data_IF_331785653419
#
_entry.id   IF_331785653419
#
_cell.length_a   1.000
_cell.length_b   1.000
_cell.length_c   1.000
_cell.angle_alpha   90.00
_cell.angle_beta   90.00
_cell.angle_gamma   90.00
#
_symmetry.space_group_name_H-M   'P 1'
#
loop_
_entity.id
_entity.type
_entity.pdbx_description
1 polymer ?
#
# COMPACT_ATOMS: atom_id res chain seq x y z
N UNK A 1 4.83 -28.14 20.75
CA UNK A 1 4.89 -27.72 21.94
C UNK A 1 3.89 -25.81 21.36
N UNK A 2 3.39 -25.78 22.02
CA UNK A 2 2.14 -24.55 21.80
C UNK A 2 0.72 -25.26 21.92
N UNK A 3 0.29 -24.20 23.04
CA UNK A 3 -1.58 -24.76 24.07
C UNK A 3 -2.15 -23.49 23.08
N UNK A 4 -3.24 -24.05 23.08
CA UNK A 4 -4.60 -23.00 23.10
C UNK A 4 -4.77 -22.11 22.32
N UNK A 5 -5.91 -21.89 21.34
CA UNK A 5 -6.82 -20.73 21.65
C UNK A 5 -8.71 -21.46 21.08
N UNK A 6 -9.44 -21.37 21.89
CA UNK A 6 -10.91 -21.62 21.70
C UNK A 6 -11.35 -20.59 20.20
N UNK A 7 -12.25 -21.08 19.37
CA UNK A 7 -13.66 -20.55 19.30
C UNK A 7 -14.56 -21.42 18.37
N UNK A 8 -15.66 -21.44 18.04
CA UNK A 8 -16.81 -21.61 17.15
C UNK A 8 -17.31 -22.93 16.59
N UNK A 9 -18.43 -23.30 17.34
CA UNK A 9 -19.67 -23.48 16.02
C UNK A 9 -19.98 -25.33 15.83
N UNK A 10 -20.89 -25.54 17.00
CA UNK A 10 -22.20 -26.16 16.87
C UNK A 10 -22.64 -27.24 15.42
N UNK A 11 -22.98 -28.38 15.71
CA UNK A 11 -23.54 -29.53 14.68
C UNK A 11 -23.27 -30.14 13.84
N UNK A 12 -22.93 -31.52 14.79
CA UNK A 12 -23.24 -32.90 13.46
C UNK A 12 -23.57 -33.80 14.39
N UNK A 13 -24.80 -34.34 14.48
CA UNK A 13 -25.51 -35.65 15.12
C UNK A 13 -24.62 -36.51 14.00
N UNK A 14 -24.61 -38.01 14.63
CA UNK A 14 -24.33 -38.95 14.78
C UNK A 14 -23.34 -40.30 15.37
N UNK A 15 -23.77 -40.52 16.31
CA UNK A 15 -23.11 -41.66 17.41
C UNK A 15 -23.78 -43.03 17.25
N UNK A 16 -23.57 -43.75 16.40
CA UNK A 16 -24.14 -44.99 16.23
C UNK A 16 -23.70 -46.49 17.11
N UNK A 17 -24.08 -47.35 17.35
CA UNK A 17 -24.40 -48.29 18.26
C UNK A 17 -25.69 -48.13 19.37
N UNK A 18 -27.05 -49.23 19.37
CA UNK A 18 -26.17 -50.75 19.52
C UNK A 18 -27.57 -51.89 18.97
N UNK A 19 -27.83 -52.77 18.34
CA UNK A 19 -28.77 -53.44 18.12
C UNK A 19 -28.63 -54.53 19.87
N UNK A 20 -30.11 -54.27 20.49
CA UNK A 20 -30.22 -55.43 21.27
C UNK A 20 -31.76 -55.51 21.51
N UNK A 21 -31.99 -56.81 20.85
CA UNK A 21 -33.39 -57.15 21.09
C UNK A 21 -34.12 -57.48 22.93
N UNK A 22 -35.37 -57.09 22.83
CA UNK A 22 -36.22 -57.54 24.09
C UNK A 22 -37.63 -57.30 23.87
N UNK A 23 -37.89 -58.45 23.10
CA UNK A 23 -39.31 -58.30 23.67
C UNK A 23 -40.10 -58.19 24.97
N UNK A 24 -40.45 -57.39 25.24
CA UNK A 24 -41.48 -56.83 26.88
C UNK A 24 -42.44 -55.56 26.18
N UNK A 25 -43.24 -56.11 26.58
CA UNK A 25 -44.90 -55.19 26.40
C UNK A 25 -44.81 -54.41 27.52
N UNK A 26 -44.23 -53.12 26.98
CA UNK A 26 -44.29 -51.73 27.83
C UNK A 26 -45.62 -51.15 27.65
N UNK A 27 -46.51 -50.92 28.79
CA UNK A 27 -47.91 -50.89 29.06
C UNK A 27 -47.07 -49.29 29.87
N UNK A 28 -47.46 -48.35 29.23
CA UNK A 28 -46.41 -47.07 30.13
C UNK A 28 -47.57 -47.17 31.48
N UNK A 29 -46.76 -46.84 32.38
CA UNK A 29 -47.89 -45.81 33.51
C UNK A 29 -48.55 -45.04 33.50
N UNK A 30 -49.74 -45.01 34.30
CA UNK A 30 -50.46 -43.05 34.01
C UNK A 30 -49.83 -42.47 34.80
N UNK A 31 -48.59 -42.57 35.46
CA UNK A 31 -47.69 -41.19 35.60
C UNK A 31 -46.44 -40.58 34.98
N UNK A 32 -45.86 -42.04 34.09
CA UNK A 32 -44.81 -41.38 32.71
C UNK A 32 -45.80 -40.71 31.88
N UNK A 33 -46.75 -40.52 31.75
CA UNK A 33 -47.73 -39.99 30.30
C UNK A 33 -47.69 -38.90 30.72
N UNK A 34 -47.60 -38.33 32.02
CA UNK A 34 -47.58 -37.06 32.64
C UNK A 34 -46.22 -36.18 32.51
N UNK A 35 -44.82 -36.80 32.23
CA UNK A 35 -44.01 -35.78 32.34
C UNK A 35 -43.02 -35.93 30.62
N UNK A 36 -43.75 -36.51 29.45
CA UNK A 36 -43.76 -36.11 28.08
C UNK A 36 -44.46 -35.07 27.83
N UNK A 37 -45.33 -34.02 29.02
CA UNK A 37 -46.14 -33.06 27.99
C UNK A 37 -45.50 -31.40 28.57
N UNK A 38 -44.26 -31.16 27.78
CA UNK A 38 -43.73 -30.11 28.04
C UNK A 38 -44.84 -29.51 26.98
N UNK A 39 -45.75 -28.53 27.21
CA UNK A 39 -46.56 -27.63 26.14
C UNK A 39 -45.64 -26.56 26.72
N UNK A 40 -44.23 -26.22 25.88
CA UNK A 40 -44.11 -24.86 25.61
C UNK A 40 -44.97 -24.07 24.90
N UNK A 41 -46.03 -23.49 25.60
CA UNK A 41 -46.84 -22.26 24.39
C UNK A 41 -46.13 -21.70 23.93
N UNK A 42 -46.58 -21.81 22.37
CA UNK A 42 -45.61 -20.89 21.51
C UNK A 42 -45.91 -19.53 22.03
N UNK A 43 -44.89 -19.15 22.32
CA UNK A 43 -44.74 -17.85 22.83
C UNK A 43 -44.68 -17.00 21.21
N UNK A 44 -46.05 -15.89 21.35
CA UNK A 44 -46.25 -15.04 20.17
C UNK A 44 -44.31 -13.81 20.40
N UNK A 45 -44.18 -14.09 18.81
CA UNK A 45 -43.24 -13.59 18.69
C UNK A 45 -43.96 -12.46 17.92
N UNK A 46 -43.61 -11.60 18.11
CA UNK A 46 -44.66 -9.78 17.04
C UNK A 46 -43.50 -10.01 16.08
N UNK A 47 -43.96 -9.93 14.92
CA UNK A 47 -43.24 -9.77 13.58
C UNK A 47 -42.47 -8.38 13.92
N UNK A 48 -41.27 -8.11 13.30
CA UNK A 48 -40.65 -6.91 13.40
C UNK A 48 -41.66 -6.00 12.06
N UNK A 49 -42.18 -4.51 12.57
CA UNK A 49 -42.85 -3.97 11.76
C UNK A 49 -42.07 -2.84 11.21
N UNK A 50 -42.32 -3.11 9.49
CA UNK A 50 -41.40 -2.32 8.64
C UNK A 50 -42.58 -1.32 7.98
N UNK A 51 -41.83 -0.09 8.19
CA UNK A 51 -42.31 1.45 7.85
C UNK A 51 -41.24 2.12 7.07
N UNK A 52 -41.84 2.56 5.80
CA UNK A 52 -41.27 3.28 4.66
C UNK A 52 -40.73 4.68 5.05
N UNK A 53 -39.32 5.09 5.22
CA UNK A 53 -39.06 6.27 5.59
C UNK A 53 -39.15 7.61 4.70
N UNK A 54 -39.13 8.82 5.19
CA UNK A 54 -39.28 10.02 4.49
C UNK A 54 -40.98 9.95 3.18
N UNK A 55 -41.73 9.07 4.53
CA UNK A 55 -43.24 8.94 3.85
C UNK A 55 -43.76 10.34 3.76
N UNK A 56 -44.22 10.89 3.26
CA UNK A 56 -44.63 12.69 2.81
C UNK A 56 -46.57 12.75 3.77
N UNK A 57 -47.04 11.56 3.85
CA UNK A 57 -48.14 11.44 4.93
C UNK A 57 -49.66 11.33 3.91
N UNK A 58 -50.48 11.44 4.22
CA UNK A 58 -51.03 12.38 5.37
C UNK A 58 -51.07 11.24 6.71
N UNK A 59 -50.88 12.13 7.83
CA UNK A 59 -50.65 12.08 9.40
C UNK A 59 -51.73 11.67 9.83
N UNK A 60 -52.14 11.32 11.38
CA UNK A 60 -51.58 9.42 11.47
C UNK A 60 -51.84 8.68 10.53
N UNK A 61 -50.72 7.64 10.66
CA UNK A 61 -50.63 6.47 9.46
C UNK A 61 -51.29 5.00 10.50
N UNK A 62 -52.03 4.21 9.97
CA UNK A 62 -51.83 2.78 10.75
C UNK A 62 -50.81 2.27 10.45
N UNK A 63 -49.33 1.70 11.24
CA UNK A 63 -48.65 0.96 11.11
C UNK A 63 -48.86 -0.40 11.55
N UNK A 64 -49.45 -1.23 12.67
CA UNK A 64 -50.35 -2.02 12.67
C UNK A 64 -51.60 -1.89 13.72
N UNK A 65 -51.79 -3.07 13.72
CA UNK A 65 -53.02 -3.41 14.81
C UNK A 65 -52.78 -4.60 16.28
N UNK A 66 -52.88 -4.25 17.51
CA UNK A 66 -52.26 -5.55 17.86
C UNK A 66 -53.50 -5.55 18.85
N UNK A 67 -53.38 -7.18 18.84
CA UNK A 67 -54.63 -8.10 19.60
C UNK A 67 -53.84 -8.67 20.73
N UNK A 68 -55.02 -8.65 21.92
CA UNK A 68 -54.67 -10.02 23.00
C UNK A 68 -55.67 -11.54 22.76
N UNK A 69 -55.48 -12.26 22.91
CA UNK A 69 -56.21 -13.51 22.90
C UNK A 69 -57.54 -12.91 24.05
N UNK A 70 -57.20 -11.98 25.16
CA UNK A 70 -58.29 -12.36 26.36
C UNK A 70 -59.01 -11.27 26.02
N UNK A 71 -58.65 -10.14 24.60
CA UNK A 71 -59.77 -8.97 24.79
C UNK A 71 -61.24 -9.49 24.76
N UNK A 72 -61.88 -10.10 24.32
CA UNK A 72 -63.43 -10.77 24.08
C UNK A 72 -64.25 -10.45 25.50
N UNK A 73 -63.42 -10.44 26.41
CA UNK A 73 -64.14 -10.71 27.46
C UNK A 73 -63.78 -9.77 28.85
N UNK A 74 -63.17 -8.34 28.29
CA UNK A 74 -62.98 -7.84 29.15
C UNK A 74 -62.79 -5.93 28.93
N UNK A 75 -63.09 -5.83 27.85
CA UNK A 75 -63.19 -4.94 26.66
C UNK A 75 -63.60 -3.26 27.41
N UNK A 76 -64.21 -3.34 29.02
CA UNK A 76 -64.38 -2.42 29.65
C UNK A 76 -63.45 -1.99 30.59
N UNK A 77 -62.60 -2.99 31.36
CA UNK A 77 -61.12 -3.16 32.32
C UNK A 77 -59.75 -3.02 32.06
N UNK A 78 -59.56 -3.34 30.62
CA UNK A 78 -58.12 -2.86 30.28
C UNK A 78 -57.80 -1.73 29.30
N UNK A 79 -56.83 -1.47 29.46
CA UNK A 79 -56.11 -0.31 27.97
C UNK A 79 -55.18 -0.61 27.60
N UNK A 80 -54.62 -0.81 26.33
CA UNK A 80 -53.66 -1.02 25.49
C UNK A 80 -52.53 0.57 25.96
N UNK A 81 -51.34 0.11 25.93
CA UNK A 81 -50.12 1.12 26.09
C UNK A 81 -49.00 1.00 25.54
N UNK A 82 -48.19 1.76 25.02
CA UNK A 82 -46.88 1.56 24.56
C UNK A 82 -46.09 2.21 25.33
N UNK A 83 -44.22 1.75 25.06
CA UNK A 83 -43.04 2.43 26.33
C UNK A 83 -42.36 2.76 25.27
N UNK A 84 -41.30 3.44 25.52
CA UNK A 84 -39.55 3.52 24.95
C UNK A 84 -39.57 4.30 23.21
N UNK A 85 -38.71 3.75 23.09
CA UNK A 85 -38.08 5.09 21.54
C UNK A 85 -39.67 5.39 20.76
N UNK A 86 -39.58 6.58 20.44
CA UNK A 86 -40.73 6.85 19.34
C UNK A 86 -41.88 7.29 20.30
N UNK A 87 -41.92 6.89 21.74
CA UNK A 87 -43.10 6.63 22.16
C UNK A 87 -43.02 8.19 23.17
N UNK A 88 -42.17 7.35 24.77
CA UNK A 88 -41.97 8.42 26.02
C UNK A 88 -40.41 8.81 25.83
N UNK A 89 -39.98 8.00 24.79
CA UNK A 89 -38.01 8.44 24.86
C UNK A 89 -38.03 9.02 23.89
N UNK A 90 -37.08 9.92 23.70
CA UNK A 90 -36.50 10.78 22.35
C UNK A 90 -36.53 9.59 21.13
N UNK A 91 -36.85 10.08 19.82
CA UNK A 91 -37.38 10.85 19.56
C UNK A 91 -39.41 10.58 20.25
N UNK A 92 -39.79 11.55 21.49
CA UNK A 92 -41.08 11.55 21.58
C UNK A 92 -42.06 11.77 20.39
N UNK A 93 -43.17 10.91 20.78
CA UNK A 93 -44.78 11.08 19.70
C UNK A 93 -44.50 10.92 18.69
N UNK A 94 -43.93 9.92 18.24
CA UNK A 94 -43.52 9.47 17.12
C UNK A 94 -44.68 8.55 16.71
N UNK A 95 -45.00 7.62 17.72
CA UNK A 95 -46.19 6.53 17.69
C UNK A 95 -46.95 6.96 18.70
N UNK A 96 -48.36 6.30 18.22
CA UNK A 96 -49.36 6.24 19.77
C UNK A 96 -50.21 4.31 19.44
N UNK A 97 -50.97 4.09 20.47
CA UNK A 97 -51.74 3.30 20.39
C UNK A 97 -53.16 3.29 20.58
N UNK A 98 -54.16 3.33 20.23
CA UNK A 98 -55.44 3.44 20.82
C UNK A 98 -55.50 2.42 21.43
N UNK A 99 -56.30 3.17 22.76
CA UNK A 99 -56.09 2.25 24.22
C UNK A 99 -56.90 1.17 24.28
N UNK A 100 -58.14 0.91 23.15
CA UNK A 100 -59.48 0.04 22.90
C UNK A 100 -59.07 -0.69 22.13
N UNK A 101 -58.69 -0.17 20.99
CA UNK A 101 -58.36 -0.77 19.18
C UNK A 101 -57.17 -2.20 19.54
N UNK A 102 -55.91 -0.79 20.05
CA UNK A 102 -54.51 -1.49 19.82
C UNK A 102 -53.97 -1.05 18.63
N UNK A 103 -54.73 -0.19 18.23
CA UNK A 103 -54.10 0.62 16.40
C UNK A 103 -53.01 1.02 16.85
N UNK A 104 -52.17 0.99 16.57
CA UNK A 104 -50.79 1.72 16.16
C UNK A 104 -50.58 2.38 15.40
N UNK A 105 -50.33 3.94 15.35
CA UNK A 105 -50.33 4.49 14.99
C UNK A 105 -49.31 5.76 14.66
N UNK A 106 -48.41 5.84 13.14
CA UNK A 106 -47.41 6.59 13.23
C UNK A 106 -47.58 8.53 12.61
N UNK A 107 -46.96 9.21 13.62
CA UNK A 107 -47.80 10.57 13.23
C UNK A 107 -47.22 11.69 12.28
N UNK A 108 -45.50 11.35 11.91
CA UNK A 108 -44.59 12.00 11.24
C UNK A 108 -43.76 11.12 10.90
N UNK A 109 -43.47 11.94 9.59
CA UNK A 109 -42.00 10.91 8.59
C UNK A 109 -40.96 10.72 9.62
N UNK A 110 -40.20 9.51 9.44
CA UNK A 110 -39.04 9.29 10.34
C UNK A 110 -37.58 9.46 8.62
N UNK A 111 -36.61 9.66 9.47
CA UNK A 111 -35.82 9.58 8.40
C UNK A 111 -34.57 8.55 9.18
N UNK A 112 -34.29 7.18 8.31
CA UNK A 112 -33.70 6.45 8.54
C UNK A 112 -32.52 6.54 8.93
N UNK A 113 -31.58 7.07 8.46
CA UNK A 113 -29.97 7.36 8.50
C UNK A 113 -29.70 8.22 9.96
N UNK A 114 -31.17 9.05 10.89
CA UNK A 114 -31.31 9.14 11.84
C UNK A 114 -31.65 8.12 13.18
N UNK A 115 -32.48 7.29 12.55
CA UNK A 115 -33.88 6.36 13.66
C UNK A 115 -33.65 4.76 12.40
N UNK A 116 -32.80 4.45 12.68
CA UNK A 116 -33.25 3.03 11.88
C UNK A 116 -33.75 2.06 12.52
N UNK A 117 -34.26 1.88 13.35
CA UNK A 117 -35.10 1.39 14.54
C UNK A 117 -35.64 1.65 15.31
N UNK A 118 -36.84 1.22 15.83
CA UNK A 118 -37.41 1.71 17.41
C UNK A 118 -37.80 0.38 17.93
N UNK A 119 -37.43 0.62 19.25
CA UNK A 119 -37.68 -0.80 20.58
C UNK A 119 -39.02 -0.19 21.07
N UNK A 120 -39.97 -0.76 20.80
CA UNK A 120 -41.19 -0.58 21.23
C UNK A 120 -41.88 -1.01 22.49
N UNK A 121 -42.31 -0.86 23.60
CA UNK A 121 -42.37 -1.83 24.78
C UNK A 121 -44.09 -1.98 24.62
N UNK A 122 -44.88 -3.12 24.99
CA UNK A 122 -46.11 -2.87 24.75
C UNK A 122 -46.78 -3.19 26.14
N UNK A 123 -47.86 -3.17 26.92
CA UNK A 123 -48.36 -3.24 27.97
C UNK A 123 -49.96 -3.23 27.49
N UNK A 124 -50.21 -4.38 28.37
CA UNK A 124 -52.23 -4.31 29.03
C UNK A 124 -52.41 -3.88 30.65
N UNK A 125 -52.88 -2.33 30.77
CA UNK A 125 -53.16 -2.03 31.70
C UNK A 125 -54.79 -2.47 32.05
N UNK A 126 -54.58 -2.54 33.47
CA UNK A 126 -55.76 -2.59 33.86
C UNK A 126 -56.53 -0.82 34.81
N UNK A 127 -57.39 -0.56 34.16
CA UNK A 127 -58.14 0.60 33.89
C UNK A 127 -58.22 1.06 35.45
N UNK A 128 -59.21 0.42 36.40
CA UNK A 128 -59.10 0.42 37.71
C UNK A 128 -57.88 1.22 38.80
N UNK A 129 -56.66 -0.63 38.31
CA UNK A 129 -55.92 -0.46 39.46
C UNK A 129 -54.29 0.32 38.61
N UNK A 130 -54.38 0.56 37.75
CA UNK A 130 -53.27 0.90 37.02
C UNK A 130 -52.26 -0.04 36.75
N UNK A 131 -52.36 -1.17 36.93
CA UNK A 131 -51.55 -2.24 37.18
C UNK A 131 -51.75 -3.11 35.74
N UNK A 132 -50.29 -3.56 35.26
CA UNK A 132 -50.20 -4.61 34.39
C UNK A 132 -50.84 -5.87 34.31
N UNK A 133 -51.58 -5.93 33.33
CA UNK A 133 -52.47 -7.47 33.41
C UNK A 133 -51.74 -8.63 32.94
N UNK A 134 -50.98 -8.39 32.10
CA UNK A 134 -50.37 -9.15 31.37
C UNK A 134 -48.57 -8.66 31.42
N UNK A 135 -47.65 -9.70 30.81
CA UNK A 135 -46.21 -9.40 30.63
C UNK A 135 -45.87 -8.57 29.95
N UNK A 136 -45.34 -7.65 29.57
CA UNK A 136 -44.73 -6.43 29.28
C UNK A 136 -43.75 -7.20 27.79
N UNK A 137 -44.48 -7.21 26.37
CA UNK A 137 -43.83 -7.61 25.14
C UNK A 137 -43.27 -5.98 24.73
N UNK A 138 -41.86 -6.41 23.92
CA UNK A 138 -41.16 -5.49 23.13
C UNK A 138 -41.58 -6.32 21.87
N UNK A 139 -41.78 -5.09 20.97
CA UNK A 139 -41.72 -5.12 19.49
C UNK A 139 -40.51 -4.63 18.69
N UNK A 140 -39.73 -4.69 17.58
CA UNK A 140 -39.40 -3.51 16.94
C UNK A 140 -39.94 -3.14 15.54
N UNK A 141 -39.52 -1.69 15.01
CA UNK A 141 -40.61 -1.17 13.80
C UNK A 141 -38.97 -0.79 13.21
N UNK A 142 -38.89 -1.75 12.33
CA UNK A 142 -37.82 -1.75 11.23
C UNK A 142 -38.23 -0.42 10.12
N UNK A 143 -37.03 0.37 10.03
CA UNK A 143 -36.96 1.56 9.03
C UNK A 143 -36.64 1.09 7.95
N UNK A 144 -37.41 0.73 6.90
CA UNK A 144 -37.29 0.27 5.39
C UNK A 144 -36.33 1.52 4.37
N UNK A 145 -35.28 1.53 4.34
CA UNK A 145 -34.05 2.44 3.23
C UNK A 145 -35.08 2.50 2.04
N UNK A 146 -34.80 4.08 1.66
CA UNK A 146 -35.16 4.56 0.64
C UNK A 146 -34.05 4.66 -0.35
N UNK A 147 -33.54 5.27 -1.09
CA UNK A 147 -32.14 6.34 -2.04
C UNK A 147 -32.62 7.82 -2.28
N UNK A 148 -32.23 8.13 -0.86
CA UNK A 148 -32.49 9.80 -0.58
C UNK A 148 -31.01 10.34 -0.39
N UNK A 149 -30.10 9.39 -0.02
CA UNK A 149 -28.90 9.96 -0.29
C UNK A 149 -27.78 9.72 -1.44
N UNK A 150 -27.29 10.91 -1.84
CA UNK A 150 -26.56 10.85 -2.89
C UNK A 150 -24.83 10.42 -2.43
N UNK A 151 -24.44 9.25 -3.47
CA UNK A 151 -22.84 9.17 -2.96
C UNK A 151 -21.76 10.82 -3.04
N UNK A 152 -21.47 10.45 -2.07
CA UNK A 152 -20.10 11.64 -1.78
C UNK A 152 -18.43 11.75 -1.89
N UNK A 153 -18.16 12.35 -2.36
CA UNK A 153 -16.70 12.26 -2.44
C UNK A 153 -16.15 13.02 -0.90
N UNK A 154 -15.37 12.43 -0.49
CA UNK A 154 -14.78 13.08 1.40
C UNK A 154 -13.68 13.74 0.83
N UNK A 155 -13.72 14.06 -0.55
CA UNK A 155 -12.69 15.18 -1.46
C UNK A 155 -13.09 15.54 -2.44
N UNK A 156 -14.14 16.99 -2.49
CA UNK A 156 -13.90 16.96 -3.95
C UNK A 156 -13.14 17.34 -4.90
N UNK A 157 -11.78 17.58 -4.68
CA UNK A 157 -10.57 18.47 -5.04
C UNK A 157 -9.30 17.19 -4.61
N UNK A 158 -8.77 16.51 -5.34
CA UNK A 158 -7.72 15.87 -4.80
C UNK A 158 -6.56 16.28 -5.61
N UNK A 159 -5.21 16.58 -5.27
CA UNK A 159 -4.12 16.91 -5.27
C UNK A 159 -3.43 15.59 -5.61
N UNK A 160 -2.39 14.78 -6.60
CA UNK A 160 -1.59 14.21 -6.45
C UNK A 160 -0.47 14.58 -7.03
N UNK A 161 0.68 13.92 -6.89
CA UNK A 161 2.04 14.10 -7.51
C UNK A 161 2.37 12.61 -8.19
N UNK A 162 2.95 12.03 -9.24
CA UNK A 162 3.28 10.97 -9.92
C UNK A 162 4.52 11.28 -10.63
N UNK A 163 5.93 10.76 -10.76
CA UNK A 163 6.60 10.96 -11.80
C UNK A 163 6.21 10.07 -13.04
N UNK A 164 6.84 10.55 -13.93
CA UNK A 164 6.33 10.53 -15.33
C UNK A 164 7.23 8.79 -15.45
N UNK A 165 8.26 8.45 -14.66
CA UNK A 165 8.84 7.28 -14.30
C UNK A 165 7.60 5.99 -14.09
N UNK A 166 6.75 6.90 -13.57
CA UNK A 166 5.85 5.77 -12.47
C UNK A 166 5.44 4.79 -14.21
N UNK A 167 5.86 3.41 -13.47
CA UNK A 167 5.44 2.37 -14.62
C UNK A 167 3.55 2.29 -14.81
N UNK A 168 2.97 2.28 -15.88
CA UNK A 168 1.61 2.04 -16.41
C UNK A 168 1.12 1.25 -15.32
N UNK A 169 -0.55 1.14 -15.03
CA UNK A 169 -0.87 0.12 -14.37
C UNK A 169 -1.56 1.40 -13.09
N UNK A 170 -1.44 1.59 -11.80
CA UNK A 170 -2.42 1.76 -10.93
C UNK A 170 -1.80 2.94 -10.11
N UNK A 171 -2.36 4.08 -10.10
CA UNK A 171 -2.05 5.45 -9.73
C UNK A 171 -2.60 5.65 -8.26
N UNK A 172 -1.18 5.93 -7.76
CA UNK A 172 -1.61 6.34 -6.32
C UNK A 172 -2.54 7.37 -6.11
N UNK A 173 -3.73 7.44 -6.32
CA UNK A 173 -4.53 8.38 -5.82
C UNK A 173 -5.56 7.92 -5.20
N UNK A 174 -5.82 8.47 -4.15
CA UNK A 174 -7.05 7.95 -2.94
C UNK A 174 -8.23 8.29 -3.45
N UNK A 175 -9.47 7.92 -3.98
CA UNK A 175 -10.65 8.22 -4.05
C UNK A 175 -11.50 7.73 -3.04
N UNK A 176 -11.92 8.21 -2.23
CA UNK A 176 -13.09 7.90 -0.81
C UNK A 176 -14.42 8.36 -1.37
N UNK A 177 -15.12 7.29 -1.37
CA UNK A 177 -17.13 7.51 -1.50
C UNK A 177 -17.44 6.97 -0.46
N UNK A 178 -18.79 7.86 -0.17
CA UNK A 178 -19.14 7.07 0.87
C UNK A 178 -20.80 7.46 0.54
N UNK A 179 -21.61 6.46 0.83
CA UNK A 179 -23.34 6.58 0.98
C UNK A 179 -23.90 6.21 1.89
N UNK A 180 -24.97 7.44 2.44
CA UNK A 180 -25.89 7.07 3.77
C UNK A 180 -26.30 5.94 3.79
N UNK A 181 -27.08 5.35 3.21
CA UNK A 181 -27.82 4.78 2.63
C UNK A 181 -27.71 3.52 3.35
N UNK A 182 -28.28 2.58 3.16
CA UNK A 182 -28.43 1.53 4.08
C UNK A 182 -27.29 0.66 3.38
N UNK A 183 -26.34 0.36 4.45
CA UNK A 183 -25.38 -0.16 3.75
C UNK A 183 -25.28 -2.16 3.42
N UNK A 184 -24.91 -2.61 2.40
CA UNK A 184 -25.17 -3.35 1.52
C UNK A 184 -26.28 -3.75 0.78
N UNK A 185 -26.67 -2.50 0.82
CA UNK A 185 -28.15 -2.18 -0.31
C UNK A 185 -27.85 -1.76 -1.53
N UNK A 186 -28.71 -1.95 -2.38
CA UNK A 186 -28.44 -1.13 -3.64
C UNK A 186 -28.43 0.39 -3.85
N UNK A 187 -29.04 0.87 -2.83
CA UNK A 187 -29.32 2.43 -2.50
C UNK A 187 -27.60 2.67 -1.95
N UNK A 188 -26.94 1.68 -1.41
CA UNK A 188 -25.51 2.51 -1.05
C UNK A 188 -24.34 1.33 -1.78
N UNK A 189 -24.94 1.36 -2.98
CA UNK A 189 -24.09 0.45 -3.64
C UNK A 189 -23.60 1.59 -4.92
N UNK A 190 -22.05 1.61 -4.86
CA UNK A 190 -21.40 2.79 -5.25
C UNK A 190 -20.61 1.94 -7.18
N UNK A 191 -20.90 2.51 -7.93
CA UNK A 191 -20.07 2.61 -9.09
C UNK A 191 -19.08 3.96 -9.43
N UNK A 192 -17.76 3.66 -10.22
CA UNK A 192 -17.20 4.89 -10.14
C UNK A 192 -16.95 4.42 -11.74
N UNK A 193 -16.70 6.02 -12.08
CA UNK A 193 -16.64 6.35 -13.79
C UNK A 193 -15.61 7.39 -13.77
N UNK A 194 -14.64 7.33 -14.86
CA UNK A 194 -14.00 8.65 -15.43
C UNK A 194 -14.87 9.55 -16.35
N UNK A 195 -15.33 10.75 -15.84
CA UNK A 195 -16.23 11.29 -17.01
C UNK A 195 -15.43 12.50 -17.68
N UNK A 196 -14.46 12.30 -17.48
CA UNK A 196 -13.72 13.19 -18.35
C UNK A 196 -12.53 13.64 -17.82
N UNK A 197 -11.41 13.73 -19.04
CA UNK A 197 -10.17 14.04 -18.83
C UNK A 197 -9.26 15.02 -19.83
N UNK A 198 -8.53 15.76 -18.69
CA UNK A 198 -7.59 16.61 -19.86
C UNK A 198 -6.40 16.83 -19.18
N UNK A 199 -5.47 17.12 -19.93
CA UNK A 199 -5.66 16.59 -21.52
C UNK A 199 -5.51 15.39 -21.64
N UNK A 200 -5.87 14.37 -23.06
CA UNK A 200 -6.29 13.33 -22.98
C UNK A 200 -5.48 11.79 -23.16
N UNK A 201 -4.50 12.02 -24.03
CA UNK A 201 -3.62 10.98 -23.40
C UNK A 201 -2.34 11.69 -22.59
N UNK A 202 -2.09 10.37 -21.80
CA UNK A 202 -2.53 8.55 -21.67
C UNK A 202 -3.73 8.38 -21.16
N UNK A 203 -4.42 7.97 -21.72
CA UNK A 203 -5.86 7.89 -20.61
C UNK A 203 -5.83 6.96 -19.50
N UNK A 204 -6.61 7.53 -18.95
CA UNK A 204 -6.71 7.88 -17.52
C UNK A 204 -8.05 6.94 -17.28
N UNK A 205 -8.01 5.89 -16.75
CA UNK A 205 -9.17 4.75 -16.43
C UNK A 205 -9.58 4.17 -15.26
N UNK A 206 -10.53 3.82 -14.48
CA UNK A 206 -10.92 3.42 -13.43
C UNK A 206 -10.89 1.37 -13.11
N UNK A 207 -10.23 1.26 -12.85
CA UNK A 207 -10.13 -0.80 -12.61
C UNK A 207 -9.98 -0.71 -10.59
N UNK A 208 -11.45 -1.88 -10.46
CA UNK A 208 -11.82 -2.21 -9.31
C UNK A 208 -10.24 -3.03 -9.10
N UNK A 209 -9.98 -2.93 -7.86
CA UNK A 209 -9.25 -3.43 -6.92
C UNK A 209 -9.16 -5.28 -6.67
N UNK A 210 -8.83 -6.37 -7.55
CA UNK A 210 -9.09 -7.42 -7.10
C UNK A 210 -9.20 -7.99 -5.83
N UNK A 211 -10.41 -8.87 -5.26
CA UNK A 211 -10.76 -9.31 -3.72
C UNK A 211 -11.42 -8.05 -2.88
N UNK A 212 -11.78 -6.51 -3.57
CA UNK A 212 -11.85 -5.53 -3.23
C UNK A 212 -13.30 -4.83 -3.74
N UNK A 213 -14.03 -3.58 -3.16
CA UNK A 213 -14.82 -3.23 -3.40
C UNK A 213 -14.32 -1.84 -4.18
N UNK A 214 -13.05 -1.70 -3.74
CA UNK A 214 -12.41 -0.36 -3.76
C UNK A 214 -12.10 -0.36 -5.50
N UNK A 215 -12.30 1.19 -5.82
CA UNK A 215 -11.68 1.26 -7.51
C UNK A 215 -10.82 2.27 -7.25
N UNK A 216 -9.83 2.36 -8.24
CA UNK A 216 -8.18 3.09 -8.11
C UNK A 216 -8.05 3.16 -9.43
N UNK A 217 -7.41 4.43 -9.97
CA UNK A 217 -7.34 4.98 -11.18
C UNK A 217 -5.93 4.03 -11.66
N UNK A 218 -6.33 3.84 -12.63
CA UNK A 218 -5.15 3.41 -13.43
C UNK A 218 -4.45 3.88 -14.64
N UNK A 219 -3.63 3.90 -15.75
CA UNK A 219 -3.48 4.17 -17.07
C UNK A 219 -2.62 3.49 -17.94
N UNK A 220 -2.67 3.74 -18.81
CA UNK A 220 -1.95 2.83 -19.99
C UNK A 220 -1.52 4.21 -21.05
N UNK A 221 -0.12 3.28 -21.07
CA UNK A 221 1.07 4.29 -21.85
C UNK A 221 2.04 4.99 -20.35
N UNK A 222 2.08 5.91 -21.33
CA UNK A 222 3.43 6.71 -20.05
C UNK A 222 2.90 8.36 -20.15
N UNK A 223 3.45 8.88 -18.61
CA UNK A 223 3.46 10.54 -18.49
C UNK A 223 4.82 10.99 -19.45
N UNK A 224 4.71 12.30 -19.66
CA UNK A 224 5.67 13.02 -20.65
C UNK A 224 5.87 14.43 -20.20
N UNK A 225 6.86 14.34 -18.83
CA UNK A 225 6.85 15.90 -18.28
C UNK A 225 7.39 16.85 -19.41
N UNK A 226 7.31 17.17 -20.15
CA UNK A 226 7.88 18.24 -21.11
C UNK A 226 6.98 18.14 -21.94
N UNK A 227 5.87 17.64 -22.40
CA UNK A 227 4.48 17.56 -23.13
C UNK A 227 3.69 18.02 -21.61
N UNK A 228 3.47 17.53 -20.92
CA UNK A 228 1.82 17.64 -20.09
C UNK A 228 2.42 17.41 -18.86
N UNK A 229 2.11 18.43 -17.99
CA UNK A 229 3.34 18.61 -16.24
C UNK A 229 1.89 18.43 -15.54
N UNK A 230 0.78 18.62 -15.51
CA UNK A 230 -0.70 18.58 -15.19
C UNK A 230 -1.84 17.85 -16.42
N UNK A 231 -2.68 16.99 -15.39
CA UNK A 231 -3.88 16.40 -16.12
C UNK A 231 -4.98 16.35 -14.33
N UNK A 232 -6.03 16.85 -15.34
CA UNK A 232 -7.04 17.15 -14.47
C UNK A 232 -8.61 15.95 -14.82
N UNK A 233 -8.54 15.41 -14.42
CA UNK A 233 -9.30 14.07 -14.02
C UNK A 233 -10.88 13.82 -13.90
N UNK A 234 -11.71 14.15 -13.83
CA UNK A 234 -13.23 14.60 -13.23
C UNK A 234 -13.71 12.97 -13.17
N UNK A 235 -13.90 12.56 -11.94
CA UNK A 235 -14.38 11.30 -11.42
C UNK A 235 -16.05 10.99 -11.83
N UNK A 236 -16.82 10.62 -11.60
CA UNK A 236 -18.48 10.62 -10.69
C UNK A 236 -18.32 9.35 -9.85
N UNK A 237 -19.02 9.36 -8.98
CA UNK A 237 -19.72 7.77 -8.35
C UNK A 237 -21.29 7.99 -8.57
N UNK A 238 -22.00 6.49 -8.32
CA UNK A 238 -23.01 6.50 -8.92
C UNK A 238 -23.50 5.55 -8.03
N UNK A 239 -24.70 5.95 -7.31
CA UNK A 239 -25.39 4.40 -6.54
C UNK A 239 -26.35 3.61 -7.41
N UNK A 240 -27.08 2.14 -7.26
CA UNK A 240 -27.57 1.27 -7.75
C UNK A 240 -28.57 1.62 -7.20
N UNK A 241 -28.99 2.56 -6.23
CA UNK A 241 -30.74 3.07 -6.17
C UNK A 241 -31.92 3.15 -7.56
N UNK A 242 -33.10 3.36 -6.81
CA UNK A 242 -34.00 4.38 -7.60
C UNK A 242 -34.82 5.31 -7.49
N UNK A 243 -35.06 6.29 -7.47
CA UNK A 243 -34.09 6.55 -8.64
C UNK A 243 -31.99 7.14 -8.23
N UNK A 244 -31.51 6.46 -9.26
CA UNK A 244 -30.33 6.47 -9.09
C UNK A 244 -29.64 7.87 -8.86
N UNK A 245 -28.54 8.36 -7.96
CA UNK A 245 -28.57 9.69 -7.77
C UNK A 245 -26.57 9.18 -7.82
N UNK A 246 -25.95 10.56 -8.18
CA UNK A 246 -24.97 10.72 -8.58
C UNK A 246 -24.02 12.23 -8.14
N UNK A 247 -22.55 11.94 -7.72
CA UNK A 247 -21.90 13.25 -7.17
C UNK A 247 -20.51 13.15 -8.22
N UNK A 248 -19.79 13.87 -8.55
CA UNK A 248 -18.60 14.27 -8.99
C UNK A 248 -17.27 14.87 -8.23
N UNK A 249 -15.90 14.18 -8.48
CA UNK A 249 -14.98 15.32 -8.24
C UNK A 249 -13.74 15.27 -8.90
N UNK A 250 -12.70 16.37 -8.82
CA UNK A 250 -11.72 16.66 -9.64
C UNK A 250 -10.26 15.74 -9.02
N UNK A 251 -9.55 15.14 -9.99
CA UNK A 251 -8.57 15.14 -9.58
C UNK A 251 -7.73 16.03 -10.30
N UNK A 252 -6.53 16.24 -9.73
CA UNK A 252 -5.52 16.93 -10.30
C UNK A 252 -4.12 16.38 -9.97
N UNK A 253 -3.52 15.46 -11.07
CA UNK A 253 -2.51 14.86 -11.24
C UNK A 253 -1.37 15.43 -11.71
N UNK A 254 -0.59 15.81 -11.08
CA UNK A 254 0.96 16.63 -11.24
C UNK A 254 2.16 15.60 -11.92
N UNK A 255 2.60 15.63 -12.76
CA UNK A 255 4.07 15.22 -12.96
C UNK A 255 4.89 15.61 -12.86
N UNK A 256 6.01 14.89 -12.27
CA UNK A 256 6.99 15.16 -12.05
C UNK A 256 7.79 14.40 -12.56
N UNK A 257 9.42 15.32 -13.15
CA UNK A 257 10.20 15.00 -13.75
C UNK A 257 11.31 13.75 -13.28
N UNK A 258 11.32 12.86 -14.46
CA UNK A 258 12.16 11.86 -14.33
C UNK A 258 13.52 11.90 -14.73
N UNK A 259 14.72 11.41 -14.42
CA UNK A 259 16.07 11.58 -15.36
C UNK A 259 15.55 10.73 -16.87
N UNK A 260 15.88 11.10 -18.09
CA UNK A 260 16.00 11.13 -19.35
C UNK A 260 16.75 11.50 -20.57
N UNK A 261 17.44 11.72 -19.51
CA UNK A 261 19.24 12.37 -19.44
C UNK A 261 20.21 11.55 -19.36
N UNK A 262 21.27 10.44 -19.75
CA UNK A 262 22.55 9.88 -19.40
C UNK A 262 23.55 10.97 -19.37
N UNK A 263 24.64 10.82 -17.69
CA UNK A 263 25.48 11.88 -18.12
C UNK A 263 27.07 11.46 -19.34
N UNK A 264 27.54 12.20 -20.02
CA UNK A 264 28.46 11.56 -21.08
C UNK A 264 29.38 12.35 -20.72
N UNK A 265 30.59 11.47 -20.57
CA UNK A 265 31.77 12.08 -20.33
C UNK A 265 32.25 13.44 -21.05
N UNK A 266 32.92 14.37 -21.15
CA UNK A 266 33.12 15.41 -22.04
C UNK A 266 34.51 15.45 -22.79
N UNK A 267 35.31 14.07 -22.43
CA UNK A 267 36.60 13.58 -23.21
C UNK A 267 35.99 11.46 -23.65
N UNK A 268 36.67 11.71 -24.68
CA UNK A 268 36.66 10.11 -25.16
C UNK A 268 37.46 8.93 -24.37
N UNK A 269 38.44 9.39 -23.93
CA UNK A 269 40.16 9.18 -22.84
C UNK A 269 40.54 9.97 -22.60
N UNK A 270 41.11 9.90 -21.13
CA UNK A 270 41.90 10.37 -20.53
C UNK A 270 43.33 10.04 -20.06
N UNK A 271 44.33 10.50 -19.57
CA UNK A 271 46.02 10.27 -19.50
C UNK A 271 46.35 10.99 -18.46
N UNK A 272 46.69 10.13 -17.34
CA UNK A 272 47.82 11.05 -16.28
C UNK A 272 48.67 10.08 -15.60
N UNK A 273 49.48 10.73 -15.04
CA UNK A 273 50.23 9.88 -14.44
C UNK A 273 50.39 9.73 -12.82
N UNK A 274 51.30 8.87 -12.75
CA UNK A 274 51.45 9.03 -10.70
C UNK A 274 53.11 8.30 -10.46
N UNK A 275 53.61 8.97 -10.00
CA UNK A 275 55.20 8.57 -9.30
C UNK A 275 54.67 7.38 -8.22
N UNK A 276 55.71 6.43 -8.90
CA UNK A 276 55.90 4.85 -8.48
C UNK A 276 55.88 5.12 -6.46
N UNK A 277 54.85 3.84 -5.60
CA UNK A 277 54.86 3.65 -4.64
C UNK A 277 53.83 4.73 -4.50
N UNK A 278 53.51 6.21 -4.78
CA UNK A 278 52.72 7.20 -3.74
C UNK A 278 51.27 6.41 -3.78
N UNK A 279 50.64 7.56 -2.44
CA UNK A 279 49.38 7.38 -2.12
C UNK A 279 48.53 7.90 -1.77
N UNK A 280 47.75 7.84 -1.63
CA UNK A 280 46.50 9.11 -1.00
C UNK A 280 46.66 10.06 -1.84
N UNK A 281 46.83 10.00 -3.06
CA UNK A 281 46.87 11.01 -3.95
C UNK A 281 45.65 11.74 -5.21
N UNK A 282 44.87 12.55 -5.41
CA UNK A 282 44.09 12.89 -6.75
C UNK A 282 45.17 12.68 -7.62
N UNK A 283 44.77 12.03 -8.95
CA UNK A 283 45.42 11.90 -10.36
C UNK A 283 44.91 12.21 -11.49
N UNK A 284 43.29 12.38 -11.33
CA UNK A 284 42.71 12.67 -12.10
C UNK A 284 41.42 13.49 -11.95
N UNK A 285 40.43 14.87 -13.25
CA UNK A 285 39.30 15.07 -12.32
C UNK A 285 38.57 14.30 -13.75
N UNK A 286 37.94 13.58 -13.93
CA UNK A 286 36.89 13.27 -14.99
C UNK A 286 35.45 14.26 -15.03
N UNK A 287 35.72 14.62 -16.11
CA UNK A 287 34.05 15.54 -15.92
C UNK A 287 33.04 15.10 -16.80
N UNK A 288 31.66 15.18 -16.86
CA UNK A 288 30.56 14.63 -17.10
C UNK A 288 29.90 16.41 -17.89
N UNK A 289 29.05 15.77 -18.77
CA UNK A 289 27.53 16.68 -19.22
C UNK A 289 26.62 16.02 -19.34
N UNK A 290 25.43 16.73 -18.75
CA UNK A 290 24.17 16.15 -18.24
C UNK A 290 23.32 17.16 -18.61
N UNK A 291 22.47 16.56 -19.47
CA UNK A 291 21.14 17.67 -19.69
C UNK A 291 19.99 17.63 -18.90
N UNK A 292 19.90 16.72 -18.28
CA UNK A 292 19.08 16.84 -16.72
C UNK A 292 19.01 18.23 -15.99
N UNK A 293 17.79 18.92 -15.01
CA UNK A 293 17.68 19.68 -14.26
C UNK A 293 19.25 19.82 -13.58
N UNK A 294 20.06 20.84 -13.13
CA UNK A 294 21.14 20.88 -12.39
C UNK A 294 20.92 20.82 -11.15
N UNK A 295 21.69 19.93 -10.04
CA UNK A 295 21.58 19.88 -8.52
C UNK A 295 21.13 18.52 -8.49
N UNK A 296 19.89 17.89 -9.31
CA UNK A 296 18.70 17.16 -9.27
C UNK A 296 19.39 15.39 -8.88
N UNK A 297 18.78 14.40 -8.63
CA UNK A 297 19.01 13.25 -8.28
C UNK A 297 18.75 12.58 -10.13
N UNK A 298 18.38 13.08 -11.03
CA UNK A 298 18.44 12.99 -12.64
C UNK A 298 19.83 13.18 -12.99
N UNK A 299 20.52 14.30 -12.31
CA UNK A 299 21.96 15.29 -13.20
C UNK A 299 22.65 14.79 -12.44
N UNK A 300 22.62 14.37 -10.75
CA UNK A 300 24.00 14.36 -10.42
C UNK A 300 24.78 12.48 -10.39
N UNK A 301 25.38 12.38 -10.82
CA UNK A 301 26.48 11.69 -11.36
C UNK A 301 27.42 10.75 -10.00
N UNK A 302 26.99 9.58 -10.31
CA UNK A 302 27.79 8.33 -9.66
C UNK A 302 28.43 7.71 -10.55
N UNK A 303 30.22 7.84 -10.02
CA UNK A 303 31.17 7.55 -10.87
C UNK A 303 31.29 5.67 -10.32
N UNK A 304 32.14 4.52 -11.05
CA UNK A 304 32.47 3.64 -10.80
C UNK A 304 33.57 3.32 -11.47
N UNK A 305 34.43 2.09 -10.90
CA UNK A 305 35.45 1.89 -11.94
C UNK A 305 35.22 0.18 -11.68
N UNK A 306 35.05 -0.04 -13.61
CA UNK A 306 34.32 -1.15 -13.60
C UNK A 306 35.47 -2.32 -14.31
N UNK A 307 36.51 -2.07 -14.56
CA UNK A 307 37.61 -2.78 -15.05
C UNK A 307 38.97 -2.26 -14.42
N UNK A 308 40.10 -2.64 -14.52
CA UNK A 308 41.49 -2.22 -14.14
C UNK A 308 42.06 -2.03 -12.83
N UNK A 309 41.12 -2.37 -11.92
CA UNK A 309 41.47 -2.00 -10.57
C UNK A 309 41.34 -3.24 -9.44
N UNK A 310 41.56 -5.23 -10.07
CA UNK A 310 41.96 -6.07 -9.73
C UNK A 310 42.19 -5.82 -8.44
N UNK A 311 43.30 -5.02 -8.54
CA UNK A 311 44.19 -4.90 -6.75
C UNK A 311 43.64 -4.00 -5.67
N UNK A 312 42.80 -3.08 -6.23
CA UNK A 312 42.15 -2.03 -5.64
C UNK A 312 43.27 -1.29 -4.72
N UNK A 313 44.25 -0.88 -6.18
CA UNK A 313 44.95 0.64 -6.18
C UNK A 313 44.07 2.13 -6.44
N UNK A 314 42.79 2.19 -7.28
CA UNK A 314 42.25 3.10 -7.44
C UNK A 314 41.08 3.61 -6.45
N UNK A 315 40.38 4.71 -6.66
CA UNK A 315 39.33 4.78 -5.95
C UNK A 315 38.72 5.75 -6.94
N UNK A 316 37.68 6.04 -7.06
CA UNK A 316 36.55 7.04 -7.74
C UNK A 316 35.48 7.58 -6.66
N UNK A 317 35.25 8.66 -6.49
CA UNK A 317 34.57 10.24 -5.73
C UNK A 317 34.14 10.62 -6.74
N UNK A 318 32.78 11.35 -6.48
CA UNK A 318 31.86 12.36 -7.10
C UNK A 318 32.40 13.55 -6.35
N UNK A 319 33.24 14.52 -6.87
CA UNK A 319 33.10 15.96 -6.09
C UNK A 319 31.07 16.30 -6.34
N UNK A 320 30.93 16.53 -4.82
CA UNK A 320 29.11 17.12 -5.19
C UNK A 320 29.20 18.43 -5.05
N UNK A 321 30.35 19.27 -5.58
CA UNK A 321 29.94 20.22 -5.95
C UNK A 321 30.39 21.04 -7.49
N UNK A 322 31.18 20.24 -8.12
CA UNK A 322 31.47 20.43 -10.05
C UNK A 322 30.75 18.44 -10.00
N UNK A 323 30.19 17.86 -9.62
CA UNK A 323 29.77 16.52 -10.35
C UNK A 323 30.78 16.08 -11.06
N UNK A 324 32.47 16.09 -11.25
CA UNK A 324 33.41 15.41 -11.46
C UNK A 324 33.74 14.44 -10.45
N UNK A 325 34.35 13.05 -11.22
CA UNK A 325 35.01 12.28 -10.88
C UNK A 325 36.40 12.05 -10.28
N UNK A 326 36.29 12.19 -9.08
CA UNK A 326 37.95 12.46 -8.95
C UNK A 326 38.72 11.10 -8.41
N UNK A 327 39.31 10.81 -9.10
CA UNK A 327 40.40 9.39 -9.37
C UNK A 327 41.43 9.62 -8.05
N UNK A 328 41.94 9.01 -7.60
CA UNK A 328 42.54 9.04 -6.00
C UNK A 328 43.72 7.43 -6.50
N UNK A 329 44.43 7.36 -6.34
CA UNK A 329 45.19 6.44 -5.72
C UNK A 329 45.71 6.16 -4.43
N UNK A 330 44.74 4.95 -4.24
CA UNK A 330 44.71 4.76 -2.47
C UNK A 330 46.07 3.76 -2.21
N UNK A 331 46.73 3.31 -3.17
CA UNK A 331 47.71 1.98 -3.07
C UNK A 331 49.09 2.68 -4.28
N UNK A 332 49.79 2.52 -4.00
CA UNK A 332 50.72 2.76 -4.95
C UNK A 332 50.83 1.30 -5.79
N UNK A 333 51.89 1.87 -6.89
CA UNK A 333 52.17 0.69 -7.62
C UNK A 333 53.58 0.79 -7.71
N UNK A 334 54.37 -0.36 -8.64
CA UNK A 334 55.87 -0.78 -8.67
C UNK A 334 56.13 -0.33 -9.95
N UNK A 335 57.02 0.73 -10.46
CA UNK A 335 57.54 0.48 -11.71
C UNK A 335 57.74 -0.57 -12.68
N UNK A 336 58.65 -1.12 -11.69
CA UNK A 336 59.37 -2.44 -12.50
C UNK A 336 58.26 -3.78 -12.94
N UNK A 337 57.24 -3.71 -12.03
CA UNK A 337 55.72 -4.38 -12.19
C UNK A 337 54.59 -4.10 -13.41
N UNK A 338 54.88 -2.87 -13.17
CA UNK A 338 54.06 -1.93 -13.90
C UNK A 338 53.89 -0.65 -14.57
N UNK A 339 54.11 -0.29 -15.11
CA UNK A 339 54.53 0.77 -16.01
C UNK A 339 53.35 1.51 -16.49
N UNK A 340 52.10 0.55 -17.12
CA UNK A 340 50.68 1.33 -17.28
C UNK A 340 50.01 0.32 -16.83
N UNK A 341 48.81 1.24 -16.13
CA UNK A 341 47.26 1.05 -16.21
C UNK A 341 46.42 1.33 -16.72
N UNK A 342 45.50 0.38 -17.14
CA UNK A 342 43.89 1.32 -18.16
C UNK A 342 43.07 0.73 -17.27
N UNK A 343 42.20 2.30 -16.61
CA UNK A 343 41.02 1.91 -15.52
C UNK A 343 39.74 2.03 -16.64
N UNK A 344 38.87 1.69 -16.61
CA UNK A 344 37.40 1.72 -17.27
C UNK A 344 36.95 2.20 -16.24
N UNK A 345 36.57 3.34 -16.29
CA UNK A 345 35.45 4.05 -15.67
C UNK A 345 34.25 4.13 -15.99
N UNK A 346 32.98 3.98 -15.28
CA UNK A 346 31.69 4.06 -15.75
C UNK A 346 31.05 5.24 -15.10
N UNK A 347 29.89 5.86 -15.54
CA UNK A 347 29.34 7.15 -15.01
C UNK A 347 27.34 6.57 -15.07
N UNK A 348 26.94 6.55 -14.05
CA UNK A 348 25.64 6.93 -13.91
C UNK A 348 25.18 7.80 -13.38
N UNK A 349 23.59 8.16 -13.42
CA UNK A 349 23.28 9.36 -12.23
C UNK A 349 22.73 8.59 -10.98
N UNK A 350 22.10 8.89 -10.27
CA UNK A 350 21.87 8.79 -8.94
C UNK A 350 20.64 8.57 -8.60
N UNK A 351 19.51 9.02 -9.92
CA UNK A 351 18.41 8.33 -10.29
C UNK A 351 18.70 7.53 -11.79
N UNK A 352 17.56 6.36 -11.63
CA UNK A 352 17.74 5.33 -12.70
C UNK A 352 17.57 6.18 -14.16
N UNK A 353 17.97 6.05 -15.24
CA UNK A 353 17.06 6.33 -16.61
C UNK A 353 15.96 6.11 -17.27
N UNK A 354 15.04 7.03 -17.32
CA UNK A 354 13.99 6.66 -17.79
C UNK A 354 13.51 6.87 -19.23
N UNK A 355 12.85 6.40 -20.11
CA UNK A 355 12.88 7.01 -21.61
C UNK A 355 11.34 6.25 -21.91
N UNK A 356 10.45 7.27 -21.84
CA UNK A 356 9.13 6.64 -22.44
C UNK A 356 9.14 6.18 -23.86
N UNK A 357 9.00 4.53 -23.80
CA UNK A 357 8.77 3.79 -25.42
C UNK A 357 7.40 3.91 -25.86
N UNK A 358 7.88 4.33 -27.45
CA UNK A 358 6.38 4.64 -27.98
C UNK A 358 6.13 3.11 -28.09
N UNK A 359 5.65 2.16 -28.08
CA UNK A 359 5.18 1.34 -28.07
C UNK A 359 4.19 0.35 -27.02
N UNK A 360 2.54 0.60 -27.02
CA UNK A 360 2.12 -0.16 -25.70
C UNK A 360 2.23 -1.71 -26.11
N UNK A 361 1.20 -2.59 -25.58
CA UNK A 361 0.70 -2.44 -24.43
C UNK A 361 1.32 -3.32 -23.19
N UNK A 362 2.90 -3.51 -23.26
CA UNK A 362 3.59 -3.79 -22.48
C UNK A 362 4.82 -3.36 -22.47
N UNK A 363 5.69 -2.30 -21.78
CA UNK A 363 6.77 -1.84 -21.34
C UNK A 363 6.88 -0.70 -21.51
N UNK A 364 7.01 -0.52 -20.26
CA UNK A 364 8.79 0.75 -19.34
C UNK A 364 9.73 -0.45 -19.28
N UNK A 365 10.08 -0.84 -20.52
CA UNK A 365 11.48 -1.49 -20.55
C UNK A 365 11.92 -0.03 -19.91
N UNK A 366 12.53 0.05 -18.77
CA UNK A 366 13.37 0.90 -17.83
C UNK A 366 14.64 -0.11 -18.89
N UNK A 367 14.90 0.66 -20.30
CA UNK A 367 16.14 0.36 -20.66
C UNK A 367 17.14 0.87 -19.92
N UNK A 368 17.33 0.06 -18.97
CA UNK A 368 18.71 0.27 -18.27
C UNK A 368 20.13 0.36 -19.26
N UNK A 369 19.63 1.42 -19.73
CA UNK A 369 20.87 2.07 -20.75
C UNK A 369 22.07 1.53 -20.31
N UNK A 370 23.45 0.81 -20.67
CA UNK A 370 24.53 0.55 -20.27
C UNK A 370 24.61 1.92 -19.70
N UNK A 371 25.43 1.76 -18.54
CA UNK A 371 26.31 3.24 -18.12
C UNK A 371 27.06 3.57 -19.21
N UNK A 372 27.61 4.82 -19.00
CA UNK A 372 28.77 5.28 -20.19
C UNK A 372 29.75 5.00 -19.71
N UNK A 373 30.69 4.37 -20.31
CA UNK A 373 32.12 4.22 -20.15
C UNK A 373 33.66 4.70 -20.91
N UNK A 374 34.12 5.54 -20.11
CA UNK A 374 35.45 5.88 -20.29
C UNK A 374 37.04 5.15 -19.93
N UNK A 375 37.74 4.78 -20.87
CA UNK A 375 39.42 4.94 -20.38
C UNK A 375 40.13 5.37 -19.70
N UNK A 376 41.14 5.20 -18.83
CA UNK A 376 41.78 6.36 -18.04
C UNK A 376 43.15 5.55 -18.60
N UNK A 377 44.32 6.31 -19.07
CA UNK A 377 45.45 5.25 -19.24
C UNK A 377 46.44 6.00 -17.92
N UNK A 378 46.79 5.39 -16.84
CA UNK A 378 47.50 5.71 -16.09
C UNK A 378 48.59 5.69 -16.35
N UNK A 379 49.62 6.11 -16.46
CA UNK A 379 51.53 5.76 -16.99
C UNK A 379 51.74 6.20 -14.76
N UNK A 380 52.74 5.11 -14.46
CA UNK A 380 53.56 4.53 -13.67
C UNK A 380 54.70 5.38 -13.98
N UNK A 381 54.99 6.41 -13.44
CA UNK A 381 56.93 7.41 -13.45
C UNK A 381 57.64 6.32 -12.33
N UNK A 382 58.92 5.75 -13.19
CA UNK A 382 60.15 5.66 -12.42
C UNK A 382 60.69 6.27 -11.35
N UNK A 383 60.92 6.09 -10.01
CA UNK A 383 61.16 6.99 -9.19
C UNK A 383 62.77 6.07 -8.52
N UNK A 384 64.25 6.67 -9.08
CA UNK A 384 65.36 5.88 -8.72
C UNK A 384 65.44 5.53 -6.94
N UNK A 385 65.16 4.07 -7.46
CA UNK A 385 65.44 3.15 -6.06
C UNK A 385 66.71 3.11 -5.31
N UNK A 386 67.01 2.96 -4.21
CA UNK A 386 68.59 2.27 -3.79
C UNK A 386 68.54 1.04 -4.08
N UNK A 387 69.77 0.58 -4.68
CA UNK A 387 70.94 -0.51 -5.03
C UNK A 387 70.17 -1.40 -3.56
N UNK A 388 69.59 -2.48 -3.69
CA UNK A 388 69.53 -3.91 -3.36
C UNK A 388 70.62 -4.85 -3.04
N UNK A 389 71.17 -5.26 -1.86
CA UNK A 389 71.91 -6.38 -1.58
C UNK A 389 71.24 -7.43 -2.56
N UNK A 390 71.38 -8.63 -2.55
CA UNK A 390 71.25 -10.00 -2.69
C UNK A 390 70.45 -10.64 -1.35
N UNK A 391 71.23 -10.20 -0.70
CA UNK A 391 71.30 -10.85 0.86
C UNK A 391 72.10 -10.12 1.72
N UNK A 392 70.76 -9.44 2.60
CA UNK A 392 71.10 -8.34 3.95
C UNK A 392 71.80 -8.89 4.83
N UNK A 393 72.47 -10.59 4.98
CA UNK A 393 73.63 -11.30 5.91
C UNK A 393 74.00 -12.59 5.45
N UNK A 394 75.49 -12.33 5.39
CA UNK A 394 76.20 -13.64 4.66
C UNK A 394 76.73 -13.94 5.53
N UNK A 395 76.97 -15.41 6.14
CA UNK A 395 78.16 -15.57 6.80
C UNK A 395 79.05 -16.52 5.69
N UNK A 396 80.47 -15.46 6.11
CA UNK A 396 81.71 -16.05 5.60
C UNK A 396 82.26 -17.15 6.65
N UNK A 397 83.06 -17.45 6.15
CA UNK A 397 83.88 -18.87 7.09
C UNK A 397 85.59 -18.77 6.48
N UNK A 398 86.27 -18.35 7.19
CA UNK A 398 87.61 -18.05 7.11
C UNK A 398 88.30 -19.21 8.14
N UNK A 399 89.64 -20.38 7.38
CA UNK A 399 90.53 -20.35 8.34
C UNK A 399 91.56 -19.01 8.94
N UNK A 400 91.60 -18.98 10.36
CA UNK A 400 92.70 -17.99 11.10
C UNK A 400 93.90 -18.13 10.26
N UNK A 401 94.47 -19.50 9.60
CA UNK A 401 95.76 -19.27 9.13
C UNK A 401 95.52 -18.82 7.45
N UNK A 402 94.70 -17.73 6.70
CA UNK A 402 94.56 -17.46 5.30
C UNK A 402 95.71 -16.55 5.40
N UNK A 403 95.68 -16.31 4.24
CA UNK A 403 96.96 -15.35 3.64
C UNK A 403 96.12 -13.57 3.72
N UNK A 404 96.96 -12.87 3.44
CA UNK A 404 96.41 -11.40 3.85
C UNK A 404 96.13 -11.13 1.94
N UNK A 405 95.17 -10.28 2.15
CA UNK A 405 94.62 -9.71 0.86
C UNK A 405 93.85 -10.61 -0.19
N UNK A 406 93.33 -11.87 0.72
CA UNK A 406 92.24 -12.50 -0.03
C UNK A 406 91.16 -12.34 0.04
N UNK A 407 90.33 -12.61 -1.20
CA UNK A 407 88.80 -11.75 -1.19
C UNK A 407 88.33 -12.56 -0.52
N UNK A 408 87.26 -12.49 0.46
CA UNK A 408 86.53 -13.32 1.37
C UNK A 408 84.72 -13.67 0.94
N UNK A 409 84.46 -12.48 0.46
CA UNK A 409 83.01 -12.38 -0.29
C UNK A 409 83.08 -10.93 -1.42
N UNK A 410 82.10 -11.54 -2.09
CA UNK A 410 81.80 -10.24 -3.01
C UNK A 410 80.21 -10.11 -3.02
N UNK A 411 79.45 -8.59 -2.17
CA UNK A 411 78.88 -8.69 -2.57
C UNK A 411 78.03 -8.41 -3.72
N UNK A 412 76.65 -8.88 -3.88
CA UNK A 412 75.78 -8.96 -5.57
C UNK A 412 74.84 -7.94 -4.79
N UNK A 413 75.16 -6.67 -5.69
CA UNK A 413 74.38 -5.89 -5.30
C UNK A 413 73.64 -5.57 -6.52
N UNK A 414 72.26 -5.51 -6.80
CA UNK A 414 71.20 -5.14 -7.66
C UNK A 414 70.76 -4.27 -7.65
N UNK A 415 70.76 -3.16 -8.95
CA UNK A 415 69.70 -2.05 -8.79
C UNK A 415 69.38 -1.93 -10.07
N UNK A 416 67.64 -1.75 -9.98
CA UNK A 416 66.85 -2.00 -10.34
C UNK A 416 66.49 -1.14 -11.59
N UNK A 417 66.88 0.09 -11.13
CA UNK A 417 66.52 1.17 -12.53
C UNK A 417 67.92 1.03 -13.26
N UNK A 418 68.72 0.59 -13.16
CA UNK A 418 70.12 0.40 -14.12
C UNK A 418 70.10 -0.55 -15.23
N UNK A 419 68.85 -0.73 -15.28
CA UNK A 419 68.30 -1.06 -17.03
C UNK A 419 68.29 0.03 -18.21
N UNK A 420 69.39 0.52 -18.37
CA UNK A 420 69.92 1.70 -19.14
C UNK A 420 68.59 1.78 -20.48
N UNK A 421 67.55 0.97 -20.80
CA UNK A 421 66.53 0.74 -21.65
C UNK A 421 65.28 1.54 -21.69
N UNK A 422 64.85 1.82 -20.63
CA UNK A 422 63.35 2.70 -20.14
C UNK A 422 63.60 3.76 -20.03
N UNK A 423 64.46 4.60 -19.75
CA UNK A 423 64.40 6.22 -19.72
C UNK A 423 65.07 7.40 -20.91
N UNK A 424 63.86 6.51 -21.46
CA UNK A 424 64.01 7.46 -23.09
C UNK A 424 62.25 7.64 -23.58
N UNK A 425 62.30 9.20 -23.07
CA UNK A 425 61.45 10.22 -23.81
C UNK A 425 59.81 10.14 -22.62
#
# INVERSE_FOLDING_TARGET
>A
MGKLSLLQLIVSIMVALALAHDTGNYTMNKREKRELLVRSKRRWVLSTIELVEEDPGPFPKIATQIFNDRTPMLINNYQFRISGTGVTEEPMGVFSIGETDGVVSVHKSIDRETYPFFHINFDIMDKETGNPVDRTLGFDVAIKDINDNEPYFENLVTKASVKESLPEGYLPVPLIVKDRDEANTENSAISLRVLSQEPAEPQINLKQVEGTKMSQLTFTGCFDYDKVKMYKVTVEAKDHGKPALSSTAVVNLHIMDSNTHQPVFKNKTYNTQVMEMESNREILRVAVTDADTPNTPAWRAVYSIVKGNEEGNYKIETDPKTNEGILTVIKGKDFEKTTVTNVEIAVENEEPLFVCGSGGPNSPKTLTALPQTVNVAVKVIDVNDPPEFDKNVVDVYVKEEEVTGKVLYTPKVTDVDSDVGKNQV
#
